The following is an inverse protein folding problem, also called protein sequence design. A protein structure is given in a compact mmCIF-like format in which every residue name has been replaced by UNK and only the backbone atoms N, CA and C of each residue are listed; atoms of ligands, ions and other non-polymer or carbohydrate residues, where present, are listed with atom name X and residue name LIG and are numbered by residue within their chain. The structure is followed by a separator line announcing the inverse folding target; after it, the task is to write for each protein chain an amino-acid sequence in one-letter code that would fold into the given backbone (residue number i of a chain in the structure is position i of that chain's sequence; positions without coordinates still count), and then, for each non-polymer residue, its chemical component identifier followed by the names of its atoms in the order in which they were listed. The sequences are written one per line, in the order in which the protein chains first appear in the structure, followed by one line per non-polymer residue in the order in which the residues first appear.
data_IF_746015565274
#
_entry.id   IF_746015565274
#
_cell.length_a   1.000
_cell.length_b   1.000
_cell.length_c   1.000
_cell.angle_alpha   90.00
_cell.angle_beta   90.00
_cell.angle_gamma   90.00
#
_symmetry.space_group_name_H-M   'P 1'
#
loop_
_entity.id
_entity.type
_entity.pdbx_description
1 polymer ?
#
# COMPACT_ATOMS: atom_id res chain seq x y z
N UNK A 1 37.04 -16.82 -38.82
CA UNK A 1 35.80 -16.75 -38.48
C UNK A 1 35.63 -15.92 -37.01
N UNK A 2 35.34 -15.06 -36.82
CA UNK A 2 35.28 -14.28 -35.82
C UNK A 2 33.96 -14.34 -35.29
N UNK A 3 33.54 -14.69 -34.46
CA UNK A 3 32.11 -14.80 -33.16
C UNK A 3 32.12 -13.64 -32.58
N UNK A 4 31.16 -12.97 -33.45
CA UNK A 4 30.75 -11.34 -32.87
C UNK A 4 29.35 -11.92 -31.56
N UNK A 5 30.08 -12.31 -30.37
CA UNK A 5 28.97 -11.75 -29.54
C UNK A 5 27.82 -10.87 -29.39
N UNK A 6 27.00 -10.72 -29.86
CA UNK A 6 26.05 -9.90 -29.73
C UNK A 6 26.26 -9.70 -27.59
N UNK A 7 26.31 -8.26 -27.51
CA UNK A 7 26.06 -8.31 -25.71
C UNK A 7 24.46 -7.82 -26.05
N UNK A 8 24.03 -8.44 -25.83
CA UNK A 8 22.32 -7.99 -25.39
C UNK A 8 22.46 -6.38 -24.46
N UNK A 9 22.23 -5.96 -25.12
CA UNK A 9 22.22 -4.81 -24.00
C UNK A 9 20.78 -4.79 -23.35
N UNK A 10 21.37 -4.91 -22.18
CA UNK A 10 19.58 -4.75 -21.02
C UNK A 10 19.35 -3.16 -21.07
N UNK A 11 17.82 -3.33 -21.88
CA UNK A 11 17.40 -2.06 -21.75
C UNK A 11 17.38 -1.12 -20.29
N UNK A 12 17.69 -0.29 -20.37
CA UNK A 12 18.08 0.06 -18.50
C UNK A 12 16.63 0.72 -18.40
N UNK A 13 15.90 -0.21 -17.81
CA UNK A 13 14.18 0.04 -17.85
C UNK A 13 14.47 1.63 -16.99
N UNK A 14 14.11 2.43 -17.31
CA UNK A 14 13.51 3.85 -16.49
C UNK A 14 12.63 3.29 -15.55
N UNK A 15 13.71 3.39 -14.16
CA UNK A 15 12.97 3.46 -12.88
C UNK A 15 11.72 4.62 -12.78
N UNK A 16 10.84 4.67 -12.31
CA UNK A 16 10.01 5.64 -12.33
C UNK A 16 10.33 6.26 -11.16
N UNK A 17 10.97 7.41 -11.33
CA UNK A 17 10.97 8.58 -10.38
C UNK A 17 10.10 8.96 -9.97
N UNK A 18 9.59 8.69 -9.21
CA UNK A 18 7.79 9.71 -8.79
C UNK A 18 7.46 8.74 -7.36
N UNK A 19 8.07 8.24 -6.60
CA UNK A 19 7.85 7.82 -5.19
C UNK A 19 7.23 9.31 -4.33
N UNK A 20 8.76 9.85 -4.30
CA UNK A 20 8.04 10.84 -3.40
C UNK A 20 6.61 12.09 -3.71
N UNK A 21 6.57 12.12 -5.37
CA UNK A 21 5.39 13.12 -6.03
C UNK A 21 4.51 12.23 -5.90
N UNK A 22 4.25 10.78 -5.81
CA UNK A 22 2.85 10.04 -5.79
C UNK A 22 2.93 10.27 -4.32
N UNK A 23 3.29 9.95 -3.48
CA UNK A 23 3.31 10.21 -1.94
C UNK A 23 2.18 11.44 -1.64
N UNK A 24 2.98 12.45 -2.14
CA UNK A 24 2.49 14.20 -2.08
C UNK A 24 1.24 14.01 -2.74
N UNK A 25 1.02 13.14 -4.10
CA UNK A 25 -0.55 13.73 -4.45
C UNK A 25 -1.09 12.35 -3.76
N UNK A 26 -0.93 11.48 -3.26
CA UNK A 26 -1.85 10.53 -2.15
C UNK A 26 -1.99 11.47 -1.34
N UNK A 27 -1.42 11.97 -0.56
CA UNK A 27 -1.53 13.20 0.87
C UNK A 27 -2.27 14.27 0.08
N UNK A 28 -2.11 15.25 -0.67
CA UNK A 28 -3.40 16.00 -1.03
C UNK A 28 -4.40 15.56 -1.41
N UNK A 29 -4.62 14.34 -2.42
CA UNK A 29 -6.06 13.77 -2.47
C UNK A 29 -6.85 13.23 -1.34
N UNK A 30 -6.03 12.79 -0.40
CA UNK A 30 -6.98 12.50 0.87
C UNK A 30 -7.26 13.53 1.45
N UNK A 31 -6.37 14.97 1.14
CA UNK A 31 -6.99 16.04 2.09
C UNK A 31 -8.31 16.76 1.30
N UNK A 32 -8.21 16.55 0.35
CA UNK A 32 -9.36 17.39 -0.85
C UNK A 32 -10.72 16.39 -0.27
N UNK A 33 -10.27 15.27 -0.12
CA UNK A 33 -11.47 14.06 0.30
C UNK A 33 -11.92 14.08 1.40
N UNK A 34 -10.84 14.38 2.53
CA UNK A 34 -11.21 14.89 3.89
C UNK A 34 -12.23 16.06 3.81
N UNK A 35 -12.10 17.28 3.31
CA UNK A 35 -12.63 18.10 3.05
C UNK A 35 -13.73 18.47 2.42
N UNK A 36 -13.53 17.44 1.32
CA UNK A 36 -15.00 17.51 0.43
C UNK A 36 -16.28 16.50 1.66
N UNK A 37 -15.69 15.19 2.18
CA UNK A 37 -16.65 14.59 2.88
C UNK A 37 -17.54 16.02 4.22
N UNK A 38 -16.39 16.40 4.64
CA UNK A 38 -16.62 17.45 6.14
C UNK A 38 -17.28 18.69 5.50
N UNK A 39 -17.36 19.03 4.75
CA UNK A 39 -17.94 20.12 4.22
C UNK A 39 -19.24 20.08 2.63
N UNK A 40 -18.66 19.43 1.72
CA UNK A 40 -19.99 19.04 0.81
C UNK A 40 -20.56 18.33 0.85
N UNK A 41 -20.80 17.21 2.13
CA UNK A 41 -21.71 16.19 3.06
C UNK A 41 -21.48 14.99 1.62
N UNK A 42 -20.51 14.61 1.46
CA UNK A 42 -20.40 12.90 0.13
C UNK A 42 -21.18 12.11 1.02
N UNK A 43 -21.37 11.07 0.34
CA UNK A 43 -21.94 9.98 0.65
C UNK A 43 -20.53 8.95 1.54
N UNK A 44 -20.86 8.70 2.86
CA UNK A 44 -20.48 7.80 3.71
C UNK A 44 -20.45 9.23 4.70
N UNK A 45 -20.90 10.06 4.74
CA UNK A 45 -20.87 10.87 6.13
C UNK A 45 -19.48 11.58 6.69
N UNK A 46 -19.48 12.14 7.65
CA UNK A 46 -18.27 13.16 8.07
C UNK A 46 -17.22 12.11 8.63
N UNK A 47 -15.95 12.62 8.24
CA UNK A 47 -14.70 11.56 8.72
C UNK A 47 -13.62 12.55 9.54
N UNK A 48 -13.38 11.40 10.35
CA UNK A 48 -12.42 12.41 11.53
C UNK A 48 -11.52 12.82 10.50
N UNK A 49 -10.23 13.18 11.65
CA UNK A 49 -8.66 13.71 11.11
C UNK A 49 -8.28 11.77 11.27
N UNK A 50 -8.04 11.00 12.12
CA UNK A 50 -7.44 9.93 12.28
C UNK A 50 -8.24 8.70 11.02
N UNK A 51 -9.23 8.50 10.75
CA UNK A 51 -9.98 8.09 9.45
C UNK A 51 -9.48 8.73 8.37
N UNK A 52 -8.89 9.78 8.04
CA UNK A 52 -8.28 10.39 6.99
C UNK A 52 -7.01 9.92 6.73
N UNK A 53 -6.63 10.10 8.37
CA UNK A 53 -4.95 9.38 8.09
C UNK A 53 -4.91 8.40 8.00
N UNK A 54 -5.99 7.40 8.18
CA UNK A 54 -5.63 5.87 7.96
C UNK A 54 -5.81 5.74 6.50
N UNK A 55 -7.08 6.35 6.02
CA UNK A 55 -7.21 6.19 4.70
C UNK A 55 -5.70 6.77 3.59
N UNK A 56 -5.31 8.03 4.31
CA UNK A 56 -4.09 7.96 3.36
C UNK A 56 -2.95 6.70 3.52
N UNK A 57 -2.79 6.36 4.78
CA UNK A 57 -1.53 5.31 4.81
C UNK A 57 -2.54 4.26 4.40
N UNK A 58 -3.07 3.77 3.99
CA UNK A 58 -3.74 2.24 3.27
C UNK A 58 -3.64 2.57 2.11
N UNK A 59 -4.06 4.35 1.35
CA UNK A 59 -3.74 3.94 -0.44
C UNK A 59 -2.34 4.23 -0.17
N UNK A 60 -1.38 4.64 0.85
CA UNK A 60 -0.22 4.89 0.20
C UNK A 60 0.92 3.08 0.55
N UNK A 61 0.45 2.65 1.98
CA UNK A 61 1.18 1.60 1.83
C UNK A 61 0.48 0.04 1.45
N UNK A 62 -0.79 0.65 1.03
CA UNK A 62 -1.63 -1.00 0.28
C UNK A 62 -1.63 -0.59 -0.82
N UNK A 63 -1.25 0.48 -1.83
CA UNK A 63 -1.34 0.54 -3.67
C UNK A 63 0.31 1.21 -3.77
N UNK A 64 0.17 2.83 -3.52
CA UNK A 64 1.14 3.64 -3.76
C UNK A 64 2.74 2.90 -3.78
N UNK A 65 3.18 2.12 -2.64
CA UNK A 65 4.58 1.39 -2.11
C UNK A 65 4.70 0.46 -3.02
N UNK A 66 3.34 -0.47 -2.66
CA UNK A 66 3.60 -2.12 -3.17
C UNK A 66 4.22 -1.23 -5.02
N UNK A 67 3.45 -0.42 -5.52
CA UNK A 67 3.32 -0.40 -7.16
C UNK A 67 4.66 0.09 -7.69
N UNK A 68 4.93 0.48 -6.76
CA UNK A 68 7.15 1.54 -7.00
C UNK A 68 7.45 0.07 -6.90
N UNK A 69 7.17 -0.84 -5.81
CA UNK A 69 8.26 -1.98 -5.49
C UNK A 69 7.97 -2.64 -6.25
N UNK A 70 6.83 -3.13 -7.13
CA UNK A 70 6.98 -4.30 -7.97
C UNK A 70 7.78 -3.56 -9.46
N UNK A 71 7.28 -2.44 -9.14
CA UNK A 71 8.18 -2.20 -10.69
C UNK A 71 9.48 -2.16 -10.63
N UNK A 72 10.01 -2.21 -9.60
CA UNK A 72 11.36 -1.93 -9.45
C UNK A 72 12.58 -3.00 -9.76
N UNK A 73 13.66 -2.90 -10.54
CA UNK A 73 14.35 -3.91 -11.38
C UNK A 73 14.94 -4.83 -10.42
N UNK A 74 15.24 -4.20 -9.42
CA UNK A 74 15.86 -4.63 -8.49
C UNK A 74 15.52 -5.60 -7.43
N UNK A 75 14.15 -5.45 -7.58
CA UNK A 75 13.22 -6.34 -6.33
C UNK A 75 12.87 -7.86 -6.96
N UNK A 76 13.62 -8.78 -6.41
CA UNK A 76 13.68 -10.07 -6.60
C UNK A 76 11.97 -11.03 -6.90
N UNK A 77 11.76 -11.75 -8.14
CA UNK A 77 11.07 -13.08 -8.51
C UNK A 77 9.52 -13.03 -7.33
N UNK A 78 10.66 -13.70 -5.97
CA UNK A 78 9.46 -13.95 -4.61
C UNK A 78 9.07 -12.94 -4.21
N UNK A 79 9.25 -11.77 -3.52
CA UNK A 79 9.00 -10.67 -3.23
C UNK A 79 7.91 -9.33 -4.36
N UNK A 80 8.51 -9.89 -5.55
CA UNK A 80 7.83 -9.22 -6.91
C UNK A 80 6.34 -9.77 -7.17
N UNK A 81 5.98 -10.75 -6.67
CA UNK A 81 5.11 -11.73 -6.95
C UNK A 81 4.17 -11.88 -5.85
N UNK A 82 4.56 -11.67 -4.38
CA UNK A 82 3.84 -11.40 -3.48
C UNK A 82 2.76 -10.04 -3.63
N UNK A 83 3.81 -8.95 -3.20
CA UNK A 83 3.48 -7.44 -3.97
C UNK A 83 2.58 -7.82 -4.67
N UNK A 84 2.49 -7.86 -5.98
CA UNK A 84 1.75 -7.84 -7.18
C UNK A 84 0.74 -8.86 -7.04
N UNK A 85 0.44 -9.97 -6.63
CA UNK A 85 -1.02 -10.71 -6.06
C UNK A 85 -1.85 -9.73 -5.38
N UNK A 86 -1.20 -9.29 -4.09
CA UNK A 86 -1.48 -8.20 -3.31
C UNK A 86 -2.65 -6.91 -3.95
N UNK A 87 -1.24 -6.23 -4.84
CA UNK A 87 -1.91 -5.49 -5.06
C UNK A 87 -3.14 -6.24 -6.61
N UNK A 88 -3.30 -6.81 -7.20
CA UNK A 88 -4.12 -7.38 -8.23
C UNK A 88 -5.38 -7.13 -7.37
N UNK A 89 -5.75 -7.92 -6.14
CA UNK A 89 -6.44 -8.26 -5.11
C UNK A 89 -6.94 -7.26 -4.38
N UNK A 90 -6.32 -5.75 -4.12
CA UNK A 90 -6.56 -4.77 -3.56
C UNK A 90 -7.34 -3.81 -4.36
N UNK A 91 -6.43 -3.97 -5.71
CA UNK A 91 -7.81 -3.24 -6.71
C UNK A 91 -8.72 -3.60 -7.21
N UNK A 92 -8.62 -5.32 -7.23
CA UNK A 92 -10.48 -5.85 -7.46
C UNK A 92 -11.41 -5.10 -6.26
N UNK A 93 -10.63 -5.03 -5.10
CA UNK A 93 -11.33 -4.79 -4.15
C UNK A 93 -11.87 -3.33 -3.96
N UNK A 94 -10.57 -2.53 -4.28
CA UNK A 94 -11.42 -1.06 -4.64
C UNK A 94 -12.11 -0.82 -5.51
N UNK A 95 -12.24 -1.95 -6.91
CA UNK A 95 -13.26 -1.43 -8.02
C UNK A 95 -14.65 -1.97 -7.14
N UNK A 96 -14.84 -3.22 -6.83
CA UNK A 96 -15.73 -3.69 -6.13
C UNK A 96 -16.90 -2.64 -5.31
N UNK A 97 -15.52 -1.97 -3.85
CA UNK A 97 -16.20 -1.42 -2.51
C UNK A 97 -17.01 0.01 -3.63
N UNK A 98 -16.06 0.63 -4.18
CA UNK A 98 -16.67 1.84 -5.06
C UNK A 98 -18.12 1.53 -5.79
N UNK A 99 -18.40 0.20 -6.49
CA UNK A 99 -19.43 -0.28 -6.83
C UNK A 99 -20.52 -0.36 -5.76
N UNK A 100 -20.01 -1.08 -4.96
CA UNK A 100 -21.11 -1.12 -3.41
C UNK A 100 -21.62 0.05 -3.04
N UNK A 101 -20.40 1.31 -2.52
CA UNK A 101 -20.58 2.30 -1.53
C UNK A 101 -21.82 3.24 -2.56
N UNK A 102 -21.72 3.54 -4.19
CA UNK A 102 -22.02 4.46 -4.57
C UNK A 102 -22.79 4.23 -5.64
N UNK A 103 -23.17 2.96 -6.19
CA UNK A 103 -23.75 2.26 -7.42
C UNK A 103 -24.87 1.08 -6.40
N UNK A 104 -25.02 0.49 -5.59
CA UNK A 104 -25.30 -0.46 -5.42
C UNK A 104 -25.97 0.07 -3.97
N UNK A 105 -25.43 1.03 -3.01
CA UNK A 105 -25.56 1.17 -1.80
C UNK A 105 -25.94 0.22 -0.93
N UNK A 106 -24.81 -1.03 -0.79
CA UNK A 106 -24.93 -2.27 -0.50
C UNK A 106 -23.83 -2.78 0.26
N UNK A 107 -22.86 -1.51 0.18
CA UNK A 107 -21.83 -2.07 0.86
C UNK A 107 -21.78 -2.07 2.39
N UNK A 108 -20.79 -3.66 2.98
CA UNK A 108 -20.98 -3.77 4.30
C UNK A 108 -19.67 -4.31 4.54
N UNK A 109 -19.40 -4.46 6.15
CA UNK A 109 -17.99 -4.11 6.83
C UNK A 109 -17.48 -5.83 6.52
N UNK A 110 -18.83 -6.65 6.74
CA UNK A 110 -18.49 -7.78 6.19
C UNK A 110 -17.70 -8.28 5.01
N UNK A 111 -18.11 -7.67 3.83
CA UNK A 111 -17.53 -7.77 2.81
C UNK A 111 -15.92 -7.24 3.00
N UNK A 112 -15.51 -5.86 3.46
CA UNK A 112 -14.15 -5.90 3.73
C UNK A 112 -13.05 -7.05 4.89
N UNK A 113 -14.01 -7.07 5.46
CA UNK A 113 -12.96 -7.71 6.73
C UNK A 113 -12.83 -9.32 5.92
N UNK A 114 -13.64 -10.16 5.10
CA UNK A 114 -13.23 -11.20 4.41
C UNK A 114 -12.52 -10.77 3.16
N UNK A 115 -12.17 -10.23 2.76
CA UNK A 115 -11.02 -9.52 1.69
C UNK A 115 -9.96 -9.31 2.15
N UNK A 116 -9.82 -8.80 3.91
CA UNK A 116 -8.41 -8.52 4.41
C UNK A 116 -7.91 -10.17 4.47
N UNK A 117 -8.95 -10.85 5.22
CA UNK A 117 -8.62 -12.12 5.91
C UNK A 117 -7.79 -13.15 4.59
N UNK A 118 -8.78 -12.91 3.59
CA UNK A 118 -7.99 -13.33 2.43
C UNK A 118 -6.81 -12.48 2.03
N UNK A 119 -6.28 -11.88 2.00
CA UNK A 119 -5.31 -10.97 1.93
C UNK A 119 -3.82 -11.37 2.62
N UNK A 120 -4.23 -11.39 4.09
CA UNK A 120 -3.22 -12.30 4.96
C UNK A 120 -2.79 -13.50 4.57
N UNK A 121 -4.20 -14.32 4.19
CA UNK A 121 -4.23 -15.78 3.82
C UNK A 121 -2.98 -16.15 2.73
N UNK A 122 -3.39 -15.13 1.33
CA UNK A 122 -2.72 -14.85 -0.05
C UNK A 122 -1.53 -14.89 0.55
N UNK A 123 -0.91 -13.51 1.11
CA UNK A 123 0.45 -13.11 1.43
C UNK A 123 1.00 -13.88 2.03
N UNK A 124 0.79 -14.77 3.46
CA UNK A 124 1.11 -16.04 4.25
C UNK A 124 1.68 -16.80 3.03
N UNK A 125 0.59 -17.71 2.02
CA UNK A 125 0.62 -18.79 1.32
C UNK A 125 1.62 -17.95 0.10
N UNK A 126 1.58 -17.28 -0.30
CA UNK A 126 2.40 -16.86 -1.45
C UNK A 126 4.17 -16.66 -0.61
N UNK A 127 4.37 -16.31 0.62
CA UNK A 127 5.87 -16.30 1.19
C UNK A 127 6.14 -17.92 1.34
N UNK A 128 5.62 -18.41 1.61
CA UNK A 128 6.11 -19.77 2.00
C UNK A 128 6.68 -20.53 0.80
N UNK A 129 5.87 -20.26 -0.21
CA UNK A 129 5.92 -21.01 -1.72
C UNK A 129 7.04 -20.48 -2.27
N UNK A 130 7.78 -19.05 -2.14
CA UNK A 130 8.97 -18.48 -2.49
C UNK A 130 10.25 -18.76 -2.14
N UNK A 131 10.44 -20.44 -2.36
CA UNK A 131 11.74 -20.62 -2.10
C UNK A 131 12.38 -21.05 -3.55
N UNK A 132 13.32 -20.41 -4.07
CA UNK A 132 14.33 -21.17 -4.82
C UNK A 132 14.67 -20.00 -6.43
N UNK A 133 15.70 -19.21 -5.85
CA UNK A 133 16.47 -17.70 -6.75
C UNK A 133 17.30 -16.76 -5.93
N UNK A 134 18.60 -17.22 -5.98
CA UNK A 134 18.99 -15.77 -5.65
C UNK A 134 20.07 -15.64 -6.74
N UNK A 135 20.49 -13.80 -6.77
CA UNK A 135 20.77 -13.09 -6.56
C UNK A 135 20.10 -11.19 -7.83
N UNK A 136 19.83 -10.61 -7.20
CA UNK A 136 20.44 -9.59 -6.31
C UNK A 136 19.52 -8.72 -5.05
N UNK A 137 20.48 -7.96 -4.49
CA UNK A 137 20.58 -6.82 -3.11
C UNK A 137 19.62 -7.83 -1.88
N UNK A 138 20.13 -9.18 -0.98
CA UNK A 138 19.48 -9.97 0.19
C UNK A 138 18.88 -8.36 0.91
N UNK A 139 19.25 -7.31 1.12
CA UNK A 139 18.43 -6.33 1.76
C UNK A 139 17.83 -5.59 1.53
N UNK A 140 17.54 -5.41 0.09
CA UNK A 140 16.23 -4.53 -0.52
C UNK A 140 15.27 -5.96 -0.85
N UNK A 141 15.21 -7.00 -0.66
CA UNK A 141 14.16 -8.27 -0.73
C UNK A 141 13.99 -8.32 0.67
N UNK A 142 14.63 -8.15 1.52
CA UNK A 142 14.69 -8.85 3.11
C UNK A 142 13.32 -7.43 3.82
N UNK A 143 13.79 -6.11 2.99
CA UNK A 143 13.04 -4.98 3.62
C UNK A 143 12.01 -5.22 2.71
N UNK A 144 10.99 -5.57 1.65
CA UNK A 144 10.10 -6.12 1.04
C UNK A 144 9.63 -6.67 1.93
N UNK A 145 9.88 -8.00 2.13
CA UNK A 145 9.07 -9.07 2.58
C UNK A 145 8.86 -9.10 4.20
N UNK A 146 9.66 -7.71 5.04
CA UNK A 146 9.15 -6.85 6.38
C UNK A 146 7.95 -6.43 6.22
N UNK A 147 8.11 -5.46 4.78
CA UNK A 147 6.87 -4.13 4.29
C UNK A 147 5.50 -5.25 4.36
N UNK A 148 5.65 -6.79 3.71
CA UNK A 148 4.77 -6.97 3.42
C UNK A 148 3.83 -7.49 5.05
N UNK A 149 5.09 -7.79 5.64
CA UNK A 149 4.40 -7.94 7.61
C UNK A 149 4.06 -6.84 7.60
N UNK A 150 4.01 -5.31 7.31
CA UNK A 150 3.39 -4.25 8.00
C UNK A 150 2.38 -3.87 7.40
N UNK A 151 2.13 -5.31 6.10
CA UNK A 151 0.79 -4.71 5.52
C UNK A 151 -0.35 -5.57 6.07
N UNK A 152 0.58 -6.83 6.30
CA UNK A 152 -1.02 -7.80 7.27
C UNK A 152 -0.64 -7.34 8.65
N UNK A 153 -0.48 -6.63 9.26
CA UNK A 153 -0.63 -6.21 10.59
C UNK A 153 -1.67 -5.01 10.33
N UNK A 154 -1.61 -4.00 9.41
CA UNK A 154 -2.09 -2.85 9.30
C UNK A 154 -3.91 -3.34 8.94
N UNK A 155 -3.63 -4.61 7.76
CA UNK A 155 -4.99 -5.40 7.74
C UNK A 155 -5.87 -5.97 8.74
N UNK A 156 -5.24 -6.85 9.59
CA UNK A 156 -5.42 -7.03 10.98
C UNK A 156 -6.16 -5.53 11.63
N UNK A 157 -5.57 -4.46 11.87
CA UNK A 157 -6.30 -3.21 12.12
C UNK A 157 -7.35 -2.49 11.70
N UNK A 158 -7.58 -2.77 10.23
CA UNK A 158 -8.08 -2.71 9.93
C UNK A 158 -9.79 -3.65 9.72
N UNK A 159 -9.57 -4.56 10.06
CA UNK A 159 -10.29 -5.73 10.23
C UNK A 159 -11.13 -5.10 11.61
N UNK A 160 -10.36 -4.94 12.63
CA UNK A 160 -10.87 -4.48 13.83
C UNK A 160 -11.63 -3.14 13.83
N UNK A 161 -11.18 -2.08 13.25
CA UNK A 161 -11.87 -1.55 12.76
C UNK A 161 -13.44 -1.47 12.18
N UNK A 162 -13.03 -2.55 10.83
CA UNK A 162 -14.20 -2.56 10.31
C UNK A 162 -15.78 -3.85 11.08
N UNK A 163 -14.91 -4.61 11.97
CA UNK A 163 -15.35 -5.01 13.49
C UNK A 163 -16.19 -4.41 13.92
N UNK A 164 -15.35 -2.98 14.57
CA UNK A 164 -16.09 -2.60 15.62
C UNK A 164 -17.44 -1.48 14.69
N UNK A 165 -17.17 -1.10 13.39
CA UNK A 165 -18.03 -0.45 12.59
C UNK A 165 -19.61 -1.28 12.76
N UNK A 166 -19.07 -2.74 12.05
CA UNK A 166 -20.22 -3.42 11.73
C UNK A 166 -21.16 -3.67 13.54
N UNK A 167 -20.84 -3.80 14.19
CA UNK A 167 -20.73 -3.55 15.95
C UNK A 167 -22.05 -2.91 15.92
N UNK A 168 -21.38 -1.49 15.61
CA UNK A 168 -22.32 -0.28 16.12
C UNK A 168 -23.53 -0.15 15.18
N UNK A 169 -24.02 -0.57 13.93
CA UNK A 169 -25.28 -0.86 12.87
C UNK A 169 -24.87 0.48 12.00
N UNK A 170 -24.25 0.81 12.37
CA UNK A 170 -24.76 2.59 11.62
C UNK A 170 -23.94 2.15 9.87
N UNK A 171 -23.29 0.89 9.46
CA UNK A 171 -23.38 0.76 7.81
C UNK A 171 -25.01 0.58 7.37
N UNK A 172 -25.46 0.62 8.17
CA UNK A 172 -27.17 0.72 7.44
C UNK A 172 -27.84 1.95 7.72
N UNK A 173 -27.24 2.75 8.10
CA UNK A 173 -27.25 4.22 7.54
C UNK A 173 -26.33 5.05 6.48
N UNK A 174 -25.64 3.95 5.60
CA UNK A 174 -24.99 4.76 4.81
C UNK A 174 -23.80 5.44 5.54
N UNK A 175 -23.55 5.03 6.91
CA UNK A 175 -22.35 6.10 7.49
C UNK A 175 -21.37 5.01 7.19
N UNK A 176 -20.26 5.32 6.02
CA UNK A 176 -18.82 4.42 6.02
C UNK A 176 -17.52 5.14 6.50
N UNK A 177 -18.18 6.26 7.44
CA UNK A 177 -16.67 6.65 7.97
C UNK A 177 -16.71 7.18 9.69
N UNK A 178 -15.97 7.56 10.40
CA UNK A 178 -15.66 8.02 11.74
C UNK A 178 -16.06 8.95 11.82
N UNK A 179 -17.26 9.76 12.20
CA UNK A 179 -17.42 11.15 12.45
C UNK A 179 -16.02 11.25 13.79
N UNK A 180 -16.22 13.22 14.29
CA UNK A 180 -14.97 13.65 15.25
C UNK A 180 -16.70 13.10 16.21
N UNK A 181 -17.53 12.62 16.67
CA UNK A 181 -18.51 12.47 17.46
C UNK A 181 -18.25 12.14 18.78
N UNK A 182 -18.74 12.35 19.69
CA UNK A 182 -18.49 10.87 21.09
C UNK A 182 -18.75 9.64 21.05
N UNK A 183 -19.56 9.45 20.36
CA UNK A 183 -20.21 7.84 20.00
C UNK A 183 -18.76 6.93 19.33
N UNK A 184 -18.28 7.95 18.70
CA UNK A 184 -17.10 7.52 17.58
C UNK A 184 -15.32 7.60 18.46
N UNK A 185 -15.39 8.34 19.67
CA UNK A 185 -14.34 8.69 20.22
C UNK A 185 -13.46 7.49 20.57
N UNK A 186 -14.01 6.58 21.05
CA UNK A 186 -13.19 5.35 20.93
C UNK A 186 -12.63 4.29 20.08
N UNK A 187 -13.16 4.34 18.82
CA UNK A 187 -12.52 3.87 17.48
C UNK A 187 -11.77 5.05 17.22
N UNK A 188 -11.92 6.03 17.15
CA UNK A 188 -11.20 7.12 16.54
C UNK A 188 -9.69 7.05 17.52
N UNK A 189 -10.03 7.31 18.98
CA UNK A 189 -8.80 7.11 19.64
C UNK A 189 -7.83 5.90 19.19
N UNK A 190 -8.61 4.49 19.18
CA UNK A 190 -8.08 3.08 18.63
C UNK A 190 -7.19 3.56 17.33
N UNK A 191 -7.60 4.31 16.42
CA UNK A 191 -7.31 4.32 14.79
C UNK A 191 -6.26 5.33 14.90
N UNK A 192 -5.91 6.61 15.79
CA UNK A 192 -5.31 7.39 16.39
C UNK A 192 -3.67 6.54 16.90
N UNK A 193 -3.63 6.03 17.66
CA UNK A 193 -2.67 4.74 18.48
C UNK A 193 -1.91 3.90 17.75
N UNK A 194 -3.11 3.09 16.24
CA UNK A 194 -2.43 2.46 14.78
C UNK A 194 -1.68 3.22 13.73
N UNK A 195 -2.28 4.56 13.62
CA UNK A 195 -1.60 5.57 13.03
C UNK A 195 -0.34 6.31 13.05
N UNK A 196 0.06 6.11 14.38
CA UNK A 196 1.32 6.61 14.96
C UNK A 196 2.31 5.58 14.55
N UNK A 197 1.52 3.75 14.83
CA UNK A 197 2.69 2.89 14.79
C UNK A 197 2.96 2.21 13.57
N UNK A 198 1.94 2.74 12.29
CA UNK A 198 2.16 2.14 11.30
C UNK A 198 2.43 3.39 10.25
N UNK A 199 2.49 4.92 10.95
CA UNK A 199 3.52 5.15 9.88
C UNK A 199 4.86 5.68 10.43
N UNK A 200 5.01 5.52 11.82
CA UNK A 200 6.47 5.42 12.10
C UNK A 200 7.02 3.91 11.63
N UNK A 201 6.38 2.67 11.35
CA UNK A 201 7.22 2.09 10.74
C UNK A 201 7.25 2.07 9.09
N UNK A 202 5.98 2.46 8.27
CA UNK A 202 6.18 2.51 7.10
C UNK A 202 7.50 4.43 6.66
N UNK A 203 7.48 4.83 8.02
CA UNK A 203 8.53 5.94 7.89
C UNK A 203 10.38 5.70 8.00
N UNK A 204 10.29 4.46 8.97
CA UNK A 204 11.17 3.56 8.97
C UNK A 204 12.30 2.63 7.96
N UNK A 205 10.73 1.93 7.30
CA UNK A 205 10.79 1.26 5.92
C UNK A 205 11.38 1.97 4.76
N UNK A 206 10.61 3.05 4.59
CA UNK A 206 10.91 4.41 3.19
C UNK A 206 12.19 4.99 3.44
N UNK A 207 13.00 4.78 4.84
CA UNK A 207 14.19 5.17 5.58
C UNK A 207 14.83 4.76 4.97
N UNK A 208 15.16 3.11 5.59
CA UNK A 208 16.24 2.19 5.17
C UNK A 208 16.14 1.57 4.02
N UNK A 209 15.18 2.69 3.05
CA UNK A 209 15.18 1.65 1.64
C UNK A 209 15.64 2.54 0.84
N UNK A 210 15.76 4.24 1.23
CA UNK A 210 15.43 5.19 0.61
C UNK A 210 16.79 5.01 -0.11
N UNK A 211 18.37 4.79 -0.25
CA UNK A 211 19.08 4.69 -1.39
C UNK A 211 18.38 3.96 -2.51
N UNK A 212 18.17 2.37 -2.23
CA UNK A 212 17.16 1.92 -4.05
C UNK A 212 16.74 2.55 -4.07
N UNK A 213 15.41 3.16 -3.45
CA UNK A 213 14.12 3.73 -3.62
C UNK A 213 14.22 5.12 -4.21
N UNK A 214 15.05 5.77 -4.11
CA UNK A 214 15.01 7.29 -4.45
C UNK A 214 16.58 8.09 -4.95
N UNK A 215 17.52 6.52 -4.76
CA UNK A 215 18.75 7.01 -5.48
C UNK A 215 18.68 7.36 -6.64
N UNK A 216 20.03 8.41 -7.19
CA UNK A 216 20.07 8.81 -8.64
C UNK A 216 21.02 7.76 -8.95
N UNK A 217 20.96 6.66 -10.07
CA UNK A 217 21.82 5.76 -11.09
C UNK A 217 23.20 6.26 -10.82
N UNK A 218 24.23 5.43 -9.92
CA UNK A 218 25.91 6.19 -10.47
C UNK A 218 25.89 6.02 -12.01
N UNK A 219 26.36 7.08 -11.91
CA UNK A 219 26.94 7.20 -13.60
C UNK A 219 27.34 5.73 -14.01
N UNK A 220 27.12 5.37 -15.04
CA UNK A 220 27.79 4.18 -15.77
C UNK A 220 29.34 4.86 -15.93
N UNK A 221 30.58 4.31 -14.88
CA UNK A 221 31.39 4.74 -15.33
C UNK A 221 32.12 3.89 -16.98
N UNK A 222 31.70 4.78 -18.01
CA UNK A 222 32.87 4.25 -19.16
C UNK A 222 34.00 4.54 -18.96
N UNK A 223 34.07 3.27 -19.12
CA UNK A 223 36.28 2.50 -19.17
C UNK A 223 36.24 3.65 -20.03
N UNK A 224 37.55 4.62 -19.41
CA UNK A 224 38.68 5.34 -20.06
C UNK A 224 39.05 4.06 -20.52
N UNK A 225 39.27 3.61 -21.63
CA UNK A 225 40.40 2.78 -22.52
C UNK A 225 41.63 4.24 -22.52
N UNK A 226 42.14 3.40 -21.74
CA UNK A 226 43.79 4.23 -21.80
C UNK A 226 44.34 4.35 -23.03
N UNK A 227 45.68 5.17 -23.70
CA UNK A 227 45.83 4.96 -24.78
C UNK A 227 46.38 3.75 -25.31
#
# INVERSE_FOLDING_TARGET
MSVIVARAGASGARWPRGLPGALLLTAAATAVFAYRQNVAGQVGGPISLEKALWLNYTITAWFVVPAFLVAHPALSRGPRRVLAWFLASMGARGVAELWLIYVAFAWSPLYGIAHDVFNIALVAALRRRGGGGREPSAAFDAGALRFCSSIQASLVAEILFAALFYRMGVHGDAVYFAPPTAEFAHINLLTRCVDVVVYADLARFLWRQRGPLLGRRAPLTTGAESP
#
